data_IF_526472290807
#
_entry.id   IF_526472290807
#
_cell.length_a   1.000
_cell.length_b   1.000
_cell.length_c   1.000
_cell.angle_alpha   90.00
_cell.angle_beta   90.00
_cell.angle_gamma   90.00
#
_symmetry.space_group_name_H-M   'P 1'
#
loop_
_entity.id
_entity.type
_entity.pdbx_description
1 polymer ?
#
# COMPACT_ATOMS: atom_id res chain seq x y z
N UNK A 1 0.59 -4.97 1.47
CA UNK A 1 -0.31 -4.54 1.87
C UNK A 1 -0.40 -4.13 3.11
N UNK A 2 -0.08 -5.26 3.85
CA UNK A 2 0.59 -4.69 5.47
C UNK A 2 1.05 -3.69 5.67
N UNK A 3 2.58 -3.77 5.01
CA UNK A 3 3.44 -2.57 5.14
C UNK A 3 3.08 -1.32 4.96
N UNK A 4 2.70 -0.87 3.88
CA UNK A 4 2.15 0.13 2.94
C UNK A 4 0.75 0.80 4.19
N UNK A 5 -0.10 -0.33 4.90
CA UNK A 5 -0.42 0.26 6.25
C UNK A 5 -0.36 0.61 6.93
N UNK A 6 0.73 -0.04 7.56
CA UNK A 6 1.63 0.60 8.73
C UNK A 6 2.23 1.61 8.18
N UNK A 7 2.70 2.50 7.39
CA UNK A 7 3.47 3.25 6.90
C UNK A 7 1.83 4.88 6.93
N UNK A 8 1.25 4.43 6.29
CA UNK A 8 -0.27 4.80 6.60
C UNK A 8 -0.72 4.97 8.01
N UNK A 9 -0.67 4.14 8.94
CA UNK A 9 -1.08 4.23 10.22
C UNK A 9 0.00 5.08 10.88
N UNK A 10 1.37 5.09 10.85
CA UNK A 10 2.55 6.11 11.09
C UNK A 10 2.19 7.67 10.20
N UNK A 11 1.97 7.49 9.55
CA UNK A 11 1.43 8.63 9.06
C UNK A 11 -0.02 9.62 9.92
N UNK A 12 -1.41 8.94 9.94
CA UNK A 12 -2.18 9.47 10.82
C UNK A 12 -1.53 9.84 11.98
N UNK A 13 -1.01 9.06 12.70
CA UNK A 13 -0.55 9.69 14.23
C UNK A 13 0.44 10.82 13.93
N UNK A 14 1.72 10.64 13.22
CA UNK A 14 1.96 12.17 13.08
C UNK A 14 1.49 13.20 12.62
N UNK A 15 0.08 13.24 12.15
CA UNK A 15 -0.57 14.23 11.69
C UNK A 15 -1.85 14.51 12.80
N UNK A 16 -2.02 13.38 13.29
CA UNK A 16 -3.31 13.58 14.02
C UNK A 16 -3.44 13.09 15.63
N UNK A 17 -2.14 12.60 15.88
CA UNK A 17 -1.67 11.73 17.39
C UNK A 17 -2.80 11.03 17.67
N UNK A 18 -2.84 10.72 18.66
CA UNK A 18 -4.04 9.74 19.34
C UNK A 18 -5.43 9.83 18.34
N UNK A 19 -5.61 10.81 17.81
CA UNK A 19 -7.13 10.88 17.13
C UNK A 19 -7.25 9.94 16.02
N UNK A 20 -8.05 8.83 16.22
CA UNK A 20 -8.71 8.10 15.06
C UNK A 20 -9.15 9.28 13.89
N UNK A 21 -8.75 9.34 12.35
CA UNK A 21 -9.30 9.66 11.39
C UNK A 21 -11.23 9.41 11.63
N UNK A 22 -12.12 9.81 11.34
CA UNK A 22 -13.51 9.68 11.09
C UNK A 22 -13.74 8.18 10.24
N UNK A 23 -13.18 8.76 8.64
CA UNK A 23 -13.19 7.75 8.09
C UNK A 23 -11.93 7.49 6.90
N UNK A 24 -11.64 6.77 6.47
CA UNK A 24 -10.50 6.29 5.09
C UNK A 24 -11.47 5.69 4.45
N UNK A 25 -10.84 6.48 3.44
CA UNK A 25 -11.27 6.29 1.63
C UNK A 25 -10.14 5.39 1.13
N UNK A 26 -10.50 4.32 0.21
CA UNK A 26 -9.01 4.38 -0.47
C UNK A 26 -9.33 3.34 -2.14
N UNK A 27 -8.92 3.41 -2.50
CA UNK A 27 -9.37 3.02 -4.39
C UNK A 27 -8.29 1.99 -4.98
N UNK A 28 -8.77 0.74 -5.66
CA UNK A 28 -8.19 -0.13 -6.14
C UNK A 28 -7.07 -0.41 -5.35
N UNK A 29 -5.75 -0.43 -5.36
CA UNK A 29 -4.73 -0.81 -4.93
C UNK A 29 -5.29 -0.27 -3.05
N UNK A 30 -5.14 0.87 -2.84
CA UNK A 30 -5.97 1.82 -1.97
C UNK A 30 -6.64 1.32 -1.18
N UNK A 31 -7.42 0.93 -1.62
CA UNK A 31 -8.54 -0.10 -1.00
C UNK A 31 -8.80 -1.51 0.05
N UNK A 32 -7.09 -2.38 -0.54
CA UNK A 32 -6.72 -3.05 0.34
C UNK A 32 -5.66 -2.80 1.69
N UNK A 33 -4.77 -1.41 0.98
CA UNK A 33 -4.57 -0.91 2.12
C UNK A 33 -5.28 -0.20 3.53
N UNK A 34 -6.03 0.23 2.98
CA UNK A 34 -7.12 0.43 4.14
C UNK A 34 -7.99 -0.65 4.76
N UNK A 35 -8.24 -1.57 4.27
CA UNK A 35 -8.60 -2.84 4.76
C UNK A 35 -7.61 -3.75 5.95
N UNK A 36 -6.00 -3.44 5.27
CA UNK A 36 -5.10 -3.85 6.22
C UNK A 36 -5.00 -2.91 7.28
N UNK A 37 -5.07 -1.67 6.73
CA UNK A 37 -4.82 -0.56 8.28
C UNK A 37 -6.38 -1.16 9.10
N UNK A 38 -7.09 -1.33 8.87
CA UNK A 38 -8.87 -1.57 9.59
C UNK A 38 -7.93 -3.09 10.42
N UNK A 39 -7.99 -4.15 10.07
CA UNK A 39 -7.46 -4.99 10.49
C UNK A 39 -6.20 -4.88 11.72
N UNK A 40 -4.87 -4.62 10.85
CA UNK A 40 -4.29 -4.50 11.87
C UNK A 40 -3.73 -3.10 13.39
N UNK A 41 -5.00 -2.04 13.29
CA UNK A 41 -5.72 -1.26 14.34
C UNK A 41 -6.38 -2.31 15.15
N UNK A 42 -7.50 -3.03 14.89
CA UNK A 42 -8.21 -3.62 15.13
C UNK A 42 -8.16 -4.99 16.23
N UNK A 43 -7.07 -5.13 15.37
CA UNK A 43 -6.06 -6.60 16.17
C UNK A 43 -5.05 -5.98 17.26
N UNK A 44 -4.67 -4.90 17.06
CA UNK A 44 -4.29 -4.08 18.21
C UNK A 44 -4.85 -3.40 19.58
N UNK A 45 -5.90 -2.78 19.39
CA UNK A 45 -7.22 -2.56 20.11
C UNK A 45 -7.39 -3.50 21.10
N UNK A 46 -7.62 -5.03 20.46
CA UNK A 46 -7.97 -6.43 21.17
C UNK A 46 -7.02 -7.09 22.01
N UNK A 47 -5.73 -6.84 21.46
CA UNK A 47 -4.98 -7.09 22.29
C UNK A 47 -4.80 -6.43 23.54
N UNK A 48 -4.94 -4.97 22.98
CA UNK A 48 -4.43 -3.97 24.19
C UNK A 48 -5.64 -4.31 25.47
N UNK A 49 -6.59 -4.05 24.97
CA UNK A 49 -7.68 -4.67 25.82
C UNK A 49 -7.48 -5.74 26.33
N UNK A 50 -7.45 -6.94 26.19
CA UNK A 50 -7.10 -8.48 26.57
C UNK A 50 -5.87 -8.34 27.73
N UNK A 51 -4.30 -7.25 27.00
CA UNK A 51 -3.68 -6.96 28.34
C UNK A 51 -4.27 -6.30 29.63
N UNK A 52 -4.94 -5.25 29.14
CA UNK A 52 -5.42 -4.14 29.89
C UNK A 52 -6.11 -5.35 31.29
N UNK A 53 -7.28 -6.16 30.50
CA UNK A 53 -8.45 -6.86 31.63
C UNK A 53 -7.58 -7.91 32.39
N UNK A 54 -5.87 -8.30 32.00
CA UNK A 54 -5.48 -9.24 32.63
C UNK A 54 -4.32 -9.00 33.67
N UNK A 55 -3.86 -7.38 33.53
CA UNK A 55 -3.45 -6.51 34.51
C UNK A 55 -4.65 -5.95 35.11
N UNK A 56 -5.50 -6.03 35.18
CA UNK A 56 -6.90 -5.76 36.50
C UNK A 56 -6.98 -6.77 36.83
N UNK A 57 -6.85 -7.59 36.60
CA UNK A 57 -6.92 -9.08 37.58
C UNK A 57 -5.48 -9.62 38.30
N UNK A 58 -4.53 -9.12 37.83
CA UNK A 58 -3.30 -9.54 38.19
C UNK A 58 -2.82 -7.46 38.71
N UNK A 59 -3.30 -7.42 40.14
CA UNK A 59 -2.53 -5.92 41.32
C UNK A 59 -1.41 -6.10 41.13
N UNK A 60 -0.43 -5.60 40.08
CA UNK A 60 0.49 -4.80 40.28
C UNK A 60 0.83 -3.85 38.52
N UNK A 61 2.02 -3.17 39.45
CA UNK A 61 2.40 -2.15 37.93
C UNK A 61 3.36 -2.62 37.15
N UNK A 62 3.21 -2.34 35.65
CA UNK A 62 4.11 -1.67 35.15
C UNK A 62 4.09 -0.98 33.78
N UNK A 63 3.98 0.24 33.21
CA UNK A 63 3.38 0.84 32.37
C UNK A 63 4.50 -0.18 31.00
N UNK A 64 4.60 -1.02 30.17
CA UNK A 64 4.39 -1.31 29.02
C UNK A 64 3.90 -0.28 27.68
N UNK A 65 4.72 0.10 27.41
CA UNK A 65 4.43 0.93 25.80
C UNK A 65 3.56 0.31 24.92
N UNK A 66 2.09 0.30 24.48
CA UNK A 66 1.90 -0.25 23.55
C UNK A 66 2.08 -0.47 22.50
N UNK A 67 2.32 -1.26 21.32
CA UNK A 67 2.52 -1.27 20.17
C UNK A 67 2.39 -0.53 19.38
N UNK A 68 3.61 0.33 19.08
CA UNK A 68 3.23 1.82 18.58
C UNK A 68 3.39 1.74 17.59
N UNK A 69 3.07 0.96 16.32
CA UNK A 69 2.75 0.27 15.09
C UNK A 69 0.82 0.85 14.72
N UNK A 70 0.16 0.72 15.30
CA UNK A 70 -1.02 0.78 14.78
C UNK A 70 -1.46 1.86 15.12
N UNK A 71 -2.34 3.10 14.30
CA UNK A 71 -3.08 3.85 15.25
C UNK A 71 -4.62 3.65 15.58
N UNK A 72 -5.31 4.48 15.98
CA UNK A 72 -6.79 4.06 16.64
C UNK A 72 -7.57 3.29 15.07
N UNK A 73 -8.57 2.46 15.24
CA UNK A 73 -9.34 1.92 14.04
C UNK A 73 -10.18 3.38 14.13
N UNK A 74 -9.96 3.25 12.51
CA UNK A 74 -11.25 4.05 11.64
C UNK A 74 -12.55 3.94 12.12
N UNK A 75 -13.90 4.73 12.92
CA UNK A 75 -15.17 4.41 12.51
C UNK A 75 -15.57 4.09 11.23
N UNK A 76 -15.38 4.58 10.06
CA UNK A 76 -16.05 4.51 8.65
C UNK A 76 -14.75 3.95 7.60
N UNK A 77 -14.61 2.97 6.93
CA UNK A 77 -13.42 2.65 6.16
C UNK A 77 -14.36 2.32 4.67
N UNK A 78 -13.83 3.33 3.38
CA UNK A 78 -14.76 3.13 2.07
C UNK A 78 -13.25 2.49 1.15
N UNK A 79 -14.11 1.20 0.67
CA UNK A 79 -12.95 0.16 -0.27
C UNK A 79 -14.22 0.49 -1.39
N UNK A 80 -13.20 1.56 -2.39
CA UNK A 80 -13.99 1.81 -3.76
C UNK A 80 -13.30 0.82 -5.15
N UNK A 81 -14.09 -0.11 -5.00
CA UNK A 81 -14.02 -0.91 -6.53
C UNK A 81 -12.64 -1.36 -6.34
N UNK A 82 -12.55 -2.24 -5.27
CA UNK A 82 -11.16 -3.48 -5.04
C UNK A 82 -11.82 -4.28 -4.33
N UNK A 83 -11.09 -5.36 -5.22
CA UNK A 83 -11.71 -6.74 -4.65
C UNK A 83 -11.13 -7.10 -3.05
N UNK A 84 -11.70 -7.73 -2.12
CA UNK A 84 -11.07 -7.79 -0.97
C UNK A 84 -10.06 -9.10 -0.56
N UNK A 85 -10.22 -10.51 -1.97
CA UNK A 85 -10.23 -11.47 -1.68
C UNK A 85 -8.92 -11.77 -2.70
N UNK A 86 -8.02 -12.84 -2.89
CA UNK A 86 -6.81 -12.84 -3.73
C UNK A 86 -7.51 -12.69 -5.31
N UNK A 87 -6.41 -11.91 -6.17
CA UNK A 87 -6.49 -11.70 -7.57
C UNK A 87 -5.93 -12.94 -8.17
N UNK A 88 -6.48 -13.95 -9.21
CA UNK A 88 -5.62 -14.92 -9.89
C UNK A 88 -4.90 -14.10 -10.83
N UNK A 89 -3.93 -14.83 -11.63
CA UNK A 89 -3.00 -14.38 -12.39
C UNK A 89 -3.65 -14.14 -13.94
N UNK A 90 -5.06 -15.49 -14.16
CA UNK A 90 -6.14 -15.00 -14.98
C UNK A 90 -6.36 -13.71 -15.41
N UNK A 91 -7.13 -13.68 -14.29
CA UNK A 91 -7.85 -11.84 -14.37
C UNK A 91 -7.20 -10.91 -14.31
N UNK A 92 -5.80 -10.81 -13.37
CA UNK A 92 -4.80 -9.91 -13.44
C UNK A 92 -4.27 -9.99 -15.02
N UNK A 93 -4.46 -11.09 -15.75
CA UNK A 93 -3.80 -10.92 -17.38
C UNK A 93 -5.06 -10.23 -17.85
N UNK A 94 -5.99 -10.08 -17.93
CA UNK A 94 -7.43 -8.64 -18.54
C UNK A 94 -6.92 -7.29 -18.35
N UNK A 95 -6.44 -6.78 -17.16
CA UNK A 95 -5.95 -5.57 -16.28
C UNK A 95 -4.81 -5.10 -16.96
N UNK A 96 -4.01 -5.32 -17.72
CA UNK A 96 -2.36 -4.62 -18.59
C UNK A 96 -1.63 -3.85 -16.81
N UNK A 97 -1.97 -4.00 -15.42
CA UNK A 97 -1.18 -3.85 -14.42
C UNK A 97 0.17 -4.27 -14.78
N UNK A 98 0.49 -5.75 -14.77
CA UNK A 98 1.12 -6.99 -15.05
C UNK A 98 2.41 -6.43 -16.25
N UNK A 99 1.48 -6.35 -17.03
CA UNK A 99 2.35 -5.54 -18.53
C UNK A 99 2.97 -4.69 -18.27
N UNK A 100 2.23 -3.55 -17.83
CA UNK A 100 2.91 -2.26 -17.05
C UNK A 100 4.33 -2.50 -16.46
N UNK A 101 4.12 -3.02 -15.20
CA UNK A 101 5.51 -3.30 -14.31
C UNK A 101 5.93 -4.03 -14.81
N UNK A 102 6.01 -5.21 -15.90
CA UNK A 102 7.39 -6.14 -16.97
C UNK A 102 7.68 -5.06 -17.67
N UNK A 103 6.97 -3.78 -18.23
CA UNK A 103 7.89 -2.79 -19.23
C UNK A 103 8.60 -2.03 -18.72
N UNK A 104 8.56 -1.39 -17.44
CA UNK A 104 9.25 -0.85 -16.28
C UNK A 104 10.44 -1.41 -16.14
N UNK A 105 10.14 -2.37 -16.14
CA UNK A 105 11.27 -3.32 -14.96
C UNK A 105 12.27 -3.89 -16.26
N UNK A 106 11.76 -3.55 -17.61
CA UNK A 106 12.33 -3.89 -18.94
C UNK A 106 13.58 -2.67 -19.37
N UNK A 107 13.53 -1.76 -19.35
CA UNK A 107 13.56 -0.63 -19.40
C UNK A 107 14.93 -0.19 -18.85
N UNK A 108 16.79 -0.15 -19.87
CA UNK A 108 17.51 0.04 -18.64
C UNK A 108 17.70 1.37 -18.19
N UNK A 109 18.70 1.23 -17.15
CA UNK A 109 18.83 2.53 -16.69
C UNK A 109 20.34 2.69 -16.87
N UNK A 110 21.08 3.71 -16.70
CA UNK A 110 20.04 5.19 -17.12
C UNK A 110 19.15 5.62 -17.93
N UNK A 111 17.80 6.34 -18.21
CA UNK A 111 17.11 6.24 -19.10
C UNK A 111 17.45 7.17 -20.17
N UNK A 112 18.11 7.01 -21.28
CA UNK A 112 19.16 8.10 -21.95
C UNK A 112 18.28 9.69 -22.55
N UNK A 113 17.54 9.29 -22.07
CA UNK A 113 16.30 10.99 -22.16
C UNK A 113 14.53 10.63 -22.58
N UNK A 114 14.04 11.42 -22.22
CA UNK A 114 12.26 10.89 -22.54
C UNK A 114 12.21 10.73 -23.77
N UNK A 115 12.55 11.24 -24.88
CA UNK A 115 11.95 10.81 -26.32
C UNK A 115 12.65 9.48 -26.90
N UNK A 116 13.50 9.21 -25.65
CA UNK A 116 13.83 7.72 -26.57
C UNK A 116 13.41 6.42 -25.54
N UNK A 117 12.79 7.06 -23.94
CA UNK A 117 11.72 6.28 -23.63
C UNK A 117 10.27 6.05 -23.99
N UNK A 118 10.25 7.45 -24.56
CA UNK A 118 8.91 7.42 -25.39
C UNK A 118 8.97 6.13 -26.52
N UNK A 119 10.15 6.24 -27.37
CA UNK A 119 9.91 5.20 -28.77
C UNK A 119 10.32 3.84 -28.31
N UNK A 120 11.31 3.47 -27.45
CA UNK A 120 11.24 2.47 -26.73
C UNK A 120 10.25 2.30 -26.24
N UNK A 121 9.17 2.11 -25.29
CA UNK A 121 8.14 2.41 -24.87
C UNK A 121 6.79 1.50 -25.97
N UNK A 122 6.66 2.66 -27.00
CA UNK A 122 6.06 2.52 -28.12
C UNK A 122 5.99 1.18 -28.89
N UNK A 123 7.39 0.92 -29.24
CA UNK A 123 8.58 -0.25 -30.26
C UNK A 123 7.84 -1.58 -29.30
N UNK A 124 7.24 -1.51 -27.89
CA UNK A 124 7.08 -2.58 -27.54
C UNK A 124 5.79 -2.98 -27.22
N UNK A 125 4.69 -1.88 -28.33
CA UNK A 125 3.45 -1.81 -28.52
C UNK A 125 2.43 -1.04 -27.28
N UNK A 126 2.85 0.04 -26.55
CA UNK A 126 2.18 0.64 -25.68
C UNK A 126 1.49 1.63 -26.72
N UNK A 127 0.57 2.11 -25.80
CA UNK A 127 0.12 3.39 -27.12
C UNK A 127 0.33 4.40 -26.26
N UNK A 128 0.27 5.37 -27.30
CA UNK A 128 0.87 6.99 -26.64
C UNK A 128 0.73 7.24 -25.96
N UNK A 129 -0.46 7.34 -25.21
CA UNK A 129 -1.21 7.96 -23.77
C UNK A 129 -0.39 7.52 -22.68
N UNK A 130 -0.41 5.66 -22.66
CA UNK A 130 0.34 5.03 -21.45
C UNK A 130 1.73 5.25 -21.66
N UNK A 131 2.50 5.91 -22.89
CA UNK A 131 4.05 5.94 -22.71
C UNK A 131 4.34 6.98 -22.55
N UNK A 132 3.41 7.99 -22.65
CA UNK A 132 3.72 9.79 -22.35
C UNK A 132 3.38 9.59 -20.61
N UNK A 133 2.37 9.01 -20.49
CA UNK A 133 2.31 8.78 -18.79
C UNK A 133 3.58 7.80 -18.01
N UNK A 134 3.67 6.97 -18.17
CA UNK A 134 5.03 6.87 -18.08
C UNK A 134 6.45 7.08 -17.89
N UNK A 135 6.95 7.89 -18.87
CA UNK A 135 7.89 9.20 -19.28
C UNK A 135 7.45 10.47 -18.23
N UNK A 136 6.21 10.49 -17.98
CA UNK A 136 5.90 11.70 -16.98
C UNK A 136 6.71 11.44 -15.69
N UNK A 137 6.43 9.85 -15.57
CA UNK A 137 7.04 9.66 -14.04
C UNK A 137 8.64 9.19 -13.86
N UNK A 138 9.47 10.21 -14.54
CA UNK A 138 10.86 9.96 -14.76
C UNK A 138 11.28 11.68 -13.92
N UNK A 139 12.69 11.14 -13.71
CA UNK A 139 12.95 12.31 -12.78
C UNK A 139 14.66 12.23 -12.84
N UNK A 140 15.56 13.34 -13.11
CA UNK A 140 17.38 13.06 -13.27
C UNK A 140 17.36 12.38 -12.75
N UNK A 141 18.40 11.74 -13.35
CA UNK A 141 19.44 10.97 -12.31
C UNK A 141 20.23 11.42 -11.93
N UNK A 142 20.72 11.29 -10.64
CA UNK A 142 21.66 11.90 -9.66
C UNK A 142 23.18 11.76 -10.35
N UNK A 143 23.68 12.34 -10.61
CA UNK A 143 25.20 12.21 -10.50
C UNK A 143 25.93 11.37 -9.52
N UNK A 144 26.59 10.58 -9.91
CA UNK A 144 27.26 9.56 -9.29
C UNK A 144 28.21 9.95 -8.22
N UNK A 145 28.00 10.84 -7.25
CA UNK A 145 28.83 11.56 -6.75
C UNK A 145 28.33 12.65 -5.33
N UNK A 146 26.98 12.44 -4.87
CA UNK A 146 26.17 12.93 -3.37
C UNK A 146 25.59 12.13 -2.89
N UNK A 147 25.56 12.03 -1.57
CA UNK A 147 24.84 10.67 -0.59
C UNK A 147 23.43 10.83 -0.70
N UNK A 148 23.35 9.43 -1.02
CA UNK A 148 21.75 9.29 -0.58
C UNK A 148 21.27 9.80 0.96
N UNK A 149 20.05 10.17 0.85
CA UNK A 149 19.47 9.90 2.14
C UNK A 149 19.07 8.73 2.41
N UNK A 150 19.89 8.11 3.98
CA UNK A 150 19.28 6.89 4.35
C UNK A 150 17.96 6.05 4.44
N UNK A 151 17.49 5.65 3.69
CA UNK A 151 16.19 4.42 4.22
C UNK A 151 16.72 3.72 5.00
N UNK A 152 16.13 4.13 6.09
CA UNK A 152 16.81 3.10 7.09
C UNK A 152 16.24 1.75 7.25
N UNK A 153 16.46 0.56 6.32
CA UNK A 153 16.51 -0.46 6.31
C UNK A 153 16.45 -1.20 7.63
N UNK A 154 15.88 -1.59 8.79
CA UNK A 154 15.30 -2.03 10.35
C UNK A 154 15.26 -3.87 9.84
N UNK A 155 16.87 -4.60 9.25
CA UNK A 155 16.61 -5.56 9.16
C UNK A 155 17.30 -6.19 10.96
N UNK A 156 16.47 -7.01 11.39
CA UNK A 156 16.53 -7.74 12.77
C UNK A 156 17.76 -8.77 12.60
N UNK A 157 18.76 -8.58 13.12
CA UNK A 157 19.51 -9.33 12.96
C UNK A 157 19.51 -11.08 13.47
N UNK A 158 19.44 -12.20 13.47
CA UNK A 158 19.27 -13.35 14.14
C UNK A 158 19.92 -13.38 15.11
N UNK A 159 19.00 -13.85 15.89
CA UNK A 159 20.08 -14.61 17.27
C UNK A 159 20.65 -15.94 17.20
N UNK A 160 22.51 -15.46 17.71
CA UNK A 160 22.96 -17.02 17.84
C UNK A 160 23.69 -16.68 18.88
N UNK A 161 23.65 -17.83 19.67
CA UNK A 161 23.99 -17.68 21.21
C UNK A 161 25.62 -18.56 20.95
N UNK A 162 26.07 -18.58 21.81
CA UNK A 162 27.85 -18.55 22.13
C UNK A 162 28.49 -19.68 22.10
N UNK A 163 30.18 -19.44 21.93
CA UNK A 163 30.70 -20.49 22.10
C UNK A 163 32.10 -20.37 21.83
N UNK A 164 33.20 -20.14 22.27
CA UNK A 164 34.72 -20.98 22.02
C UNK A 164 35.51 -20.17 21.21
N UNK A 165 36.65 -19.39 22.37
CA UNK A 165 38.13 -19.22 22.27
C UNK A 165 39.08 -19.26 20.99
N UNK A 166 39.93 -18.33 21.67
CA UNK A 166 41.46 -18.33 20.90
C UNK A 166 41.74 -18.96 19.46
N UNK A 167 42.85 -18.38 19.24
CA UNK A 167 43.62 -17.17 19.11
C UNK A 167 45.04 -17.17 17.44
N UNK A 168 45.70 -15.71 17.75
CA UNK A 168 46.93 -15.95 17.41
C UNK A 168 47.08 -15.24 15.39
N UNK A 169 47.90 -14.24 15.33
CA UNK A 169 48.72 -13.39 14.71
C UNK A 169 48.62 -13.07 13.32
N UNK A 170 48.82 -11.65 13.55
CA UNK A 170 49.55 -11.28 12.20
C UNK A 170 50.55 -11.40 12.06
N UNK A 171 51.95 -11.06 11.21
CA UNK A 171 51.58 -10.27 9.36
C UNK A 171 52.47 -10.63 8.60
N UNK A 172 52.08 -9.49 7.91
CA UNK A 172 53.34 -9.22 6.55
C UNK A 172 52.42 -9.29 4.98
N UNK A 173 53.02 -8.58 4.19
CA UNK A 173 53.61 -7.63 4.19
C UNK A 173 53.74 -6.55 2.53
N UNK A 174 53.70 -5.50 2.93
CA UNK A 174 54.07 -4.45 1.75
C UNK A 174 54.41 -4.91 0.35
N UNK A 175 53.82 -4.24 -0.61
CA UNK A 175 54.67 -3.77 -1.46
C UNK A 175 54.12 -2.59 -2.52
N UNK A 176 54.35 -1.42 -2.77
CA UNK A 176 54.17 -0.51 -3.44
C UNK A 176 54.90 -0.64 -4.93
N UNK A 177 54.17 -0.60 -6.35
CA UNK A 177 55.45 0.07 -7.77
C UNK A 177 54.26 1.05 -8.07
N UNK A 178 55.09 2.13 -8.65
CA UNK A 178 54.62 3.39 -9.12
C UNK A 178 55.08 2.85 -10.51
N UNK A 179 54.33 3.43 -11.68
CA UNK A 179 54.50 3.45 -12.92
C UNK A 179 53.53 4.65 -13.93
N UNK A 180 54.53 5.55 -14.11
CA UNK A 180 54.20 6.86 -15.18
C UNK A 180 54.40 6.55 -16.17
N UNK A 181 53.73 7.49 -17.35
CA UNK A 181 53.71 8.10 -18.50
C UNK A 181 53.17 8.23 -19.84
N UNK A 182 52.63 8.68 -20.15
CA UNK A 182 52.51 9.08 -21.81
C UNK A 182 51.02 10.05 -22.22
N UNK A 183 51.88 11.09 -22.53
CA UNK A 183 51.82 12.09 -23.17
C UNK A 183 51.68 12.13 -24.46
N UNK A 184 50.14 12.19 -25.46
CA UNK A 184 49.96 12.51 -26.79
C UNK A 184 48.83 13.28 -27.43
N UNK A 185 49.36 14.76 -27.88
CA UNK A 185 48.33 15.66 -28.05
C UNK A 185 47.03 15.48 -29.44
N UNK A 186 46.15 16.32 -29.01
CA UNK A 186 46.36 17.07 -30.99
C UNK A 186 45.11 16.48 -31.88
N UNK A 187 43.88 16.57 -31.55
CA UNK A 187 43.39 17.57 -32.48
C UNK A 187 43.13 17.19 -34.08
N UNK A 188 42.25 16.66 -34.67
CA UNK A 188 41.55 17.07 -35.79
C UNK A 188 39.98 16.45 -35.73
N UNK A 189 38.83 17.21 -35.78
CA UNK A 189 38.25 17.44 -36.52
C UNK A 189 37.13 16.47 -37.31
N UNK A 190 36.24 16.12 -36.21
CA UNK A 190 34.86 15.33 -37.19
C UNK A 190 33.95 15.99 -36.88
N UNK A 191 32.88 16.58 -37.04
CA UNK A 191 31.70 17.49 -36.91
C UNK A 191 30.54 16.31 -36.12
N UNK A 192 30.41 16.34 -34.95
CA UNK A 192 29.02 15.44 -34.46
C UNK A 192 27.87 16.42 -34.28
N UNK A 193 26.87 16.90 -35.08
CA UNK A 193 25.68 17.25 -34.66
C UNK A 193 25.67 17.10 -33.18
N UNK A 194 25.15 18.31 -32.92
CA UNK A 194 24.88 18.69 -31.60
C UNK A 194 23.38 18.13 -31.16
N UNK A 195 22.83 17.12 -30.76
CA UNK A 195 21.89 16.35 -29.97
C UNK A 195 22.39 17.11 -28.53
N UNK A 196 21.21 18.42 -28.27
CA UNK A 196 20.95 18.57 -26.86
C UNK A 196 21.20 17.60 -25.69
N UNK A 197 22.08 17.05 -25.20
CA UNK A 197 22.26 16.02 -24.39
C UNK A 197 21.19 16.33 -23.15
N UNK A 198 20.24 15.68 -22.70
CA UNK A 198 19.11 15.74 -22.04
C UNK A 198 19.85 14.95 -21.16
N UNK A 199 20.01 15.66 -19.44
CA UNK A 199 20.16 14.63 -18.64
C UNK A 199 19.91 13.15 -18.84
N UNK A 200 20.51 12.65 -17.90
CA UNK A 200 20.13 11.08 -17.99
C UNK A 200 19.01 10.59 -16.77
N UNK A 201 18.13 10.09 -17.20
CA UNK A 201 17.00 9.93 -16.47
C UNK A 201 16.90 8.92 -15.29
N UNK A 202 16.31 8.86 -14.51
CA UNK A 202 15.72 7.34 -13.72
C UNK A 202 14.25 7.68 -13.11
N UNK A 203 13.93 6.49 -12.89
CA UNK A 203 12.08 6.49 -12.63
C UNK A 203 11.88 7.31 -11.13
N UNK A 204 10.82 7.68 -11.21
CA UNK A 204 10.27 8.66 -10.06
C UNK A 204 9.88 7.73 -8.41
N UNK A 205 9.99 6.69 -8.79
CA UNK A 205 10.19 5.47 -8.11
C UNK A 205 10.32 4.43 -7.79
N UNK A 206 10.65 3.51 -6.87
CA UNK A 206 10.80 2.22 -6.84
C UNK A 206 10.29 0.93 -7.46
N UNK A 207 10.55 0.42 -8.58
CA UNK A 207 10.47 -0.41 -9.16
C UNK A 207 10.15 -1.71 -9.16
N UNK A 208 10.72 -2.20 -7.83
CA UNK A 208 10.88 -3.50 -7.05
C UNK A 208 9.71 -2.86 -6.10
N UNK A 209 9.79 -2.22 -5.48
CA UNK A 209 8.65 -1.96 -4.59
C UNK A 209 7.56 -2.00 -5.11
N UNK A 210 7.30 -1.41 -6.35
CA UNK A 210 5.79 -1.35 -7.04
C UNK A 210 5.56 -2.63 -7.54
N UNK A 211 6.35 -3.22 -7.83
CA UNK A 211 6.14 -4.83 -7.97
C UNK A 211 5.79 -5.82 -6.71
N UNK A 212 6.38 -5.33 -6.09
CA UNK A 212 6.36 -5.77 -4.39
C UNK A 212 4.70 -5.71 -3.48
N UNK A 213 4.50 -4.58 -4.17
CA UNK A 213 3.46 -3.83 -3.57
C UNK A 213 1.87 -4.69 -4.19
N UNK A 214 2.29 -4.30 -5.52
CA UNK A 214 1.49 -4.98 -6.58
C UNK A 214 0.97 -6.55 -6.65
N UNK A 215 2.15 -7.25 -6.62
CA UNK A 215 1.74 -8.95 -6.37
C UNK A 215 1.76 -9.11 -5.08
N UNK A 216 2.11 -8.17 -3.43
CA UNK A 216 1.05 -8.42 -2.25
C UNK A 216 -0.41 -7.73 -2.19
N UNK A 217 -0.90 -6.73 -3.48
CA UNK A 217 -2.17 -6.67 -3.62
C UNK A 217 -3.38 -7.91 -4.29
N UNK A 218 -2.38 -8.89 -5.27
CA UNK A 218 -2.82 -10.16 -5.84
C UNK A 218 -3.15 -10.81 -4.89
N UNK A 219 -1.96 -11.24 -3.73
CA UNK A 219 -1.89 -12.51 -2.92
C UNK A 219 -2.73 -12.40 -1.70
N UNK A 220 -2.94 -11.21 -1.22
CA UNK A 220 -3.81 -10.89 0.25
C UNK A 220 -5.15 -11.07 -0.17
N UNK A 221 -5.59 -11.54 0.87
CA UNK A 221 -7.22 -11.52 1.53
C UNK A 221 -7.66 -11.11 2.62
N UNK A 222 -8.62 -10.46 2.22
CA UNK A 222 -9.42 -9.34 3.37
C UNK A 222 -10.85 -9.81 3.50
N UNK A 223 -11.59 -10.88 2.83
CA UNK A 223 -12.71 -11.13 3.25
C UNK A 223 -12.96 -11.09 4.63
N UNK A 224 -12.60 -11.60 5.39
CA UNK A 224 -13.04 -11.54 6.67
C UNK A 224 -13.12 -9.98 7.53
N UNK A 225 -12.51 -9.45 6.89
CA UNK A 225 -12.54 -8.07 7.39
C UNK A 225 -14.63 -7.58 6.60
N UNK A 226 -14.76 -8.14 5.23
CA UNK A 226 -16.12 -7.56 5.20
C UNK A 226 -17.32 -8.63 6.26
N UNK A 227 -16.79 -9.56 6.05
CA UNK A 227 -17.48 -10.60 6.67
C UNK A 227 -18.47 -10.91 7.52
N UNK A 228 -17.23 -10.29 9.06
CA UNK A 228 -16.93 -10.07 10.07
C UNK A 228 -16.36 -8.78 10.48
N UNK A 229 -17.06 -7.97 10.33
CA UNK A 229 -16.57 -6.29 10.32
C UNK A 229 -16.28 -6.21 11.80
N UNK A 230 -14.38 -5.67 12.32
CA UNK A 230 -14.45 -5.35 13.72
C UNK A 230 -15.43 -4.39 14.32
N UNK A 231 -15.55 -4.98 15.76
CA UNK A 231 -16.53 -3.77 16.58
C UNK A 231 -16.15 -2.47 16.71
N UNK A 232 -17.46 -1.69 16.29
CA UNK A 232 -17.70 -0.15 16.18
C UNK A 232 -17.14 0.42 14.86
N UNK A 233 -16.63 -0.77 13.83
CA UNK A 233 -16.15 -0.03 12.89
C UNK A 233 -17.91 -0.49 11.25
N UNK A 234 -17.68 0.73 10.59
CA UNK A 234 -18.72 1.26 9.66
C UNK A 234 -17.70 0.48 8.23
N UNK A 235 -18.33 -0.54 7.55
CA UNK A 235 -17.44 -0.81 6.12
C UNK A 235 -18.07 -0.41 5.12
N UNK A 236 -18.04 0.02 4.11
CA UNK A 236 -18.87 0.22 3.28
C UNK A 236 -17.74 -0.37 1.56
N UNK A 237 -18.23 -0.76 1.12
CA UNK A 237 -17.89 -1.42 -0.64
C UNK A 237 -18.51 -0.33 -1.34
N UNK A 238 -17.88 0.33 -2.27
CA UNK A 238 -18.68 0.77 -3.52
C UNK A 238 -18.27 -0.02 -4.80
N UNK A 239 -18.66 -0.75 -5.30
CA UNK A 239 -18.54 -1.44 -6.71
C UNK A 239 -18.98 -0.40 -7.67
N UNK A 240 -18.20 -0.59 -8.92
CA UNK A 240 -18.43 0.05 -10.95
C UNK A 240 -19.58 -0.73 -10.76
N UNK A 241 -20.65 -0.23 -11.10
CA UNK A 241 -21.31 -1.15 -12.25
C UNK A 241 -21.50 -1.67 -13.56
N UNK A 242 -19.94 -0.80 -13.89
CA UNK A 242 -19.30 -1.28 -14.72
C UNK A 242 -18.25 -2.37 -15.04
N UNK A 243 -17.86 -2.34 -13.76
CA UNK A 243 -16.06 -2.55 -13.46
C UNK A 243 -16.41 -4.27 -14.34
N UNK A 244 -15.63 -4.45 -14.97
CA UNK A 244 -14.90 -5.73 -15.38
C UNK A 244 -14.09 -6.85 -14.24
N UNK A 245 -14.19 -5.91 -13.21
CA UNK A 245 -13.28 -6.68 -12.15
C UNK A 245 -13.72 -7.63 -11.23
N UNK A 246 -15.31 -7.97 -11.06
CA UNK A 246 -16.10 -8.69 -10.15
C UNK A 246 -16.26 -9.87 -10.50
N UNK A 247 -15.46 -11.01 -10.73
CA UNK A 247 -16.34 -12.12 -10.95
C UNK A 247 -17.60 -12.69 -9.73
N UNK A 248 -18.44 -13.62 -10.67
CA UNK A 248 -19.63 -14.10 -10.28
C UNK A 248 -19.51 -14.75 -8.85
N UNK A 249 -18.14 -15.16 -8.46
CA UNK A 249 -18.32 -16.18 -6.92
C UNK A 249 -18.11 -14.93 -6.50
N UNK A 250 -17.15 -13.69 -6.64
CA UNK A 250 -16.99 -12.34 -6.07
C UNK A 250 -18.50 -12.03 -5.31
N UNK A 251 -18.78 -11.24 -6.66
CA UNK A 251 -20.19 -10.87 -6.40
C UNK A 251 -21.50 -11.48 -5.40
N UNK A 252 -21.53 -13.24 -5.50
CA UNK A 252 -22.34 -13.81 -4.79
C UNK A 252 -21.81 -13.54 -3.11
N UNK A 253 -20.44 -13.58 -3.05
CA UNK A 253 -19.96 -13.60 -1.55
C UNK A 253 -20.46 -12.55 -1.01
N UNK A 254 -20.31 -10.89 -2.21
CA UNK A 254 -20.91 -9.77 -1.48
C UNK A 254 -21.95 -9.40 -0.67
N UNK A 255 -22.73 -10.11 -1.86
CA UNK A 255 -24.20 -10.28 -1.75
C UNK A 255 -24.26 -11.27 -0.30
N UNK A 256 -23.84 -12.09 -0.26
CA UNK A 256 -23.94 -13.13 1.30
C UNK A 256 -23.53 -12.42 2.33
N UNK A 257 -21.91 -11.18 2.70
CA UNK A 257 -21.87 -10.87 3.34
C UNK A 257 -22.74 -9.56 3.44
N UNK A 258 -23.61 -8.94 2.92
CA UNK A 258 -24.15 -7.69 3.10
C UNK A 258 -26.09 -8.24 3.43
N UNK A 259 -25.87 -9.11 2.83
CA UNK A 259 -27.15 -9.49 3.76
C UNK A 259 -26.89 -10.12 5.19
N UNK A 260 -25.60 -10.76 5.61
CA UNK A 260 -25.27 -11.16 6.82
C UNK A 260 -24.84 -9.79 7.77
N UNK A 261 -24.61 -8.79 7.42
CA UNK A 261 -24.47 -7.44 8.06
C UNK A 261 -26.07 -7.27 8.32
N UNK A 262 -26.93 -6.97 7.43
CA UNK A 262 -28.35 -6.39 7.72
C UNK A 262 -29.39 -7.44 8.23
N UNK A 263 -28.92 -8.49 8.73
CA UNK A 263 -29.46 -9.37 9.77
C UNK A 263 -29.01 -9.68 11.31
N UNK A 264 -28.20 -8.73 11.05
CA UNK A 264 -27.43 -8.57 12.62
C UNK A 264 -28.54 -7.47 13.11
N UNK A 265 -28.81 -7.34 14.25
CA UNK A 265 -29.74 -6.64 14.82
C UNK A 265 -29.00 -5.02 15.03
N UNK A 266 -30.35 -4.40 14.69
CA UNK A 266 -29.62 -2.71 14.74
C UNK A 266 -28.83 -2.30 15.72
N UNK A 267 -27.86 -1.27 15.43
CA UNK A 267 -27.10 -0.96 16.87
C UNK A 267 -27.91 -0.30 17.75
N UNK A 268 -29.33 0.26 17.11
CA UNK A 268 -29.86 0.73 18.42
C UNK A 268 -30.60 -0.41 19.25
N UNK A 269 -31.23 -1.37 18.55
CA UNK A 269 -31.64 -1.85 19.41
C UNK A 269 -30.70 -3.01 20.13
N UNK A 270 -29.76 -3.15 19.74
CA UNK A 270 -28.63 -4.02 20.73
C UNK A 270 -27.60 -3.29 21.32
N UNK A 271 -27.80 -1.46 21.15
CA UNK A 271 -27.15 -0.66 22.00
C UNK A 271 -28.75 -0.45 23.59
N UNK A 272 -29.82 -0.96 23.11
CA UNK A 272 -30.81 -0.63 24.29
C UNK A 272 -30.71 -1.65 25.11
N UNK A 273 -30.42 -2.93 24.40
CA UNK A 273 -30.13 -4.32 25.06
C UNK A 273 -29.03 -4.51 25.90
N UNK A 274 -27.77 -3.54 25.18
CA UNK A 274 -26.53 -3.84 26.37
C UNK A 274 -27.09 -2.56 27.46
N UNK A 275 -27.73 -1.41 27.30
CA UNK A 275 -27.29 -0.45 28.08
C UNK A 275 -28.27 -0.75 29.24
N UNK A 276 -29.40 -1.93 29.20
CA UNK A 276 -30.50 -2.39 30.29
C UNK A 276 -29.69 -3.31 31.31
N UNK A 277 -28.31 -4.18 30.46
CA UNK A 277 -27.55 -5.01 31.11
C UNK A 277 -26.68 -4.76 31.91
N UNK A 278 -26.10 -3.45 31.76
CA UNK A 278 -24.76 -3.36 32.11
C UNK A 278 -23.24 -3.55 31.17
N UNK A 279 -23.57 -4.09 30.65
CA UNK A 279 -22.57 -4.58 29.17
C UNK A 279 -22.13 -3.56 28.58
N UNK A 280 -20.87 -3.12 28.28
CA UNK A 280 -20.68 -2.15 27.19
C UNK A 280 -20.81 -2.97 25.91
N UNK A 281 -21.66 -2.22 25.01
CA UNK A 281 -22.53 -2.45 23.92
C UNK A 281 -21.46 -3.78 22.86
N UNK A 282 -21.06 -4.92 22.96
CA UNK A 282 -20.43 -5.78 22.12
C UNK A 282 -21.23 -6.01 20.40
N UNK A 283 -21.40 -5.03 19.79
CA UNK A 283 -22.64 -4.85 18.43
C UNK A 283 -20.94 -5.37 18.14
N UNK A 284 -21.12 -6.43 16.90
CA UNK A 284 -20.64 -6.28 16.02
C UNK A 284 -20.08 -5.17 14.80
N UNK A 285 -18.65 -4.85 14.20
CA UNK A 285 -19.01 -3.96 13.02
C UNK A 285 -20.06 -4.51 11.94
N UNK A 286 -20.10 -3.64 11.29
CA UNK A 286 -21.28 -3.07 10.23
C UNK A 286 -20.47 -3.78 8.38
N UNK A 287 -21.33 -3.88 7.73
CA UNK A 287 -20.60 -4.10 6.26
C UNK A 287 -21.72 -3.86 5.44
N UNK A 288 -21.83 -2.58 4.37
CA UNK A 288 -22.79 -2.29 3.45
C UNK A 288 -21.72 -2.32 2.23
N UNK A 289 -22.80 -3.14 0.86
CA UNK A 289 -22.25 -3.10 -0.23
C UNK A 289 -22.88 -1.98 -1.29
N UNK A 290 -22.54 -1.56 -2.37
CA UNK A 290 -22.71 -0.41 -2.57
C UNK A 290 -22.57 -0.67 -4.29
N UNK A 291 -23.64 0.22 -5.50
CA UNK A 291 -23.28 -0.44 -6.55
C UNK A 291 -23.37 1.04 -7.25
N UNK A 292 -21.84 1.64 -8.14
CA UNK A 292 -22.48 2.84 -8.83
C UNK A 292 -22.73 2.66 -9.94
N UNK A 293 -23.90 2.74 -10.37
CA UNK A 293 -24.63 2.81 -11.16
C UNK A 293 -23.62 3.54 -12.72
N UNK A 294 -23.36 2.67 -13.82
CA UNK A 294 -22.63 3.12 -14.90
C UNK A 294 -21.08 3.45 -14.74
N UNK A 295 -20.69 3.72 -13.36
CA UNK A 295 -19.15 3.65 -13.36
C UNK A 295 -18.28 2.31 -13.49
N UNK A 296 -17.27 2.35 -14.52
CA UNK A 296 -16.51 1.50 -14.79
C UNK A 296 -15.69 1.79 -13.05
N UNK A 297 -13.87 1.15 -13.71
CA UNK A 297 -13.12 0.92 -12.04
C UNK A 297 -12.95 2.50 -11.22
N UNK A 298 -12.81 3.58 -12.55
CA UNK A 298 -12.22 4.46 -11.99
C UNK A 298 -13.19 5.70 -11.87
N UNK A 299 -14.06 4.92 -10.39
CA UNK A 299 -15.29 5.69 -10.33
C UNK A 299 -15.65 7.72 -9.99
N UNK A 300 -14.31 7.85 -9.44
CA UNK A 300 -14.15 9.02 -8.93
C UNK A 300 -13.93 10.09 -10.23
N UNK A 301 -13.19 9.31 -11.93
CA UNK A 301 -13.37 10.43 -13.08
C UNK A 301 -14.45 9.64 -13.84
N UNK A 302 -15.36 8.25 -13.51
CA UNK A 302 -16.66 8.30 -14.27
C UNK A 302 -17.55 8.74 -14.01
N UNK A 303 -17.79 8.90 -12.32
CA UNK A 303 -19.29 9.15 -12.21
C UNK A 303 -19.05 10.39 -10.30
N UNK A 304 -18.14 11.28 -10.62
CA UNK A 304 -17.67 12.02 -9.34
C UNK A 304 -18.80 12.24 -8.71
N UNK A 305 -19.92 12.90 -9.31
CA UNK A 305 -21.17 13.41 -8.07
C UNK A 305 -21.85 12.30 -8.38
N UNK A 306 -22.10 11.33 -8.65
CA UNK A 306 -22.83 9.70 -8.07
C UNK A 306 -21.93 9.82 -7.14
N UNK A 307 -20.82 9.04 -6.57
CA UNK A 307 -19.78 8.92 -5.91
C UNK A 307 -20.18 9.76 -4.66
N UNK A 308 -19.77 11.13 -5.03
CA UNK A 308 -19.99 12.12 -3.64
C UNK A 308 -21.33 12.09 -3.05
N UNK A 309 -22.26 12.05 -3.82
CA UNK A 309 -24.33 11.40 -3.80
C UNK A 309 -24.03 10.24 -2.30
N UNK A 310 -23.16 8.92 -2.62
CA UNK A 310 -23.14 8.20 -2.14
C UNK A 310 -22.67 8.23 -0.81
N UNK A 311 -21.31 8.67 -0.57
CA UNK A 311 -20.47 9.01 0.31
C UNK A 311 -20.90 10.27 1.24
N UNK A 312 -21.07 11.33 0.94
CA UNK A 312 -20.85 12.55 1.87
C UNK A 312 -22.05 12.26 2.84
N UNK A 313 -23.65 11.76 2.45
CA UNK A 313 -25.03 11.86 3.61
C UNK A 313 -24.32 10.92 4.95
N UNK A 314 -22.85 9.67 4.17
CA UNK A 314 -22.79 9.42 5.90
C UNK A 314 -21.31 10.12 6.51
N UNK A 315 -20.99 10.75 5.65
CA UNK A 315 -19.88 11.19 6.63
C UNK A 315 -20.05 12.11 7.46
N UNK A 316 -21.42 13.15 7.05
CA UNK A 316 -21.50 14.14 7.79
C UNK A 316 -22.56 13.86 9.19
N UNK A 317 -22.71 12.51 9.60
CA UNK A 317 -22.40 12.15 11.13
C UNK A 317 -21.57 11.58 12.20
N UNK A 318 -20.33 12.08 11.44
CA UNK A 318 -18.52 11.60 11.95
C UNK A 318 -18.26 12.25 13.10
#
# INVERSE_FOLDING_TARGET
MRSAAEDVSQLIREQMGSHAPGAVLGHSMGGKVALALLEGAAGAAADAASSQQQQRQQQQRDHGHGDARWCSPPRQLWVLDSQPGKVSAEQDAGTGVSRVLREVQSVPLPIPSRAWLLQHLRSRGLSEALAAWLASSTVPAAHPGLHHPHTHTHAHPPSHDAGGHQTHAQPGAQHAHRGTNGHGGGGTGGGGTGGSGGQPLTWAFDVQGAGALYMSYRTTDYWHVLERPPPGAQVHLVQGGRSDRWPDDMQRRLLAAAAAGRAAPAPAAAAAFAAANGGGGSGGGTFEHHVLEGAGHWLHVDKPQGLLRMVLPRLAGL
#
